data_IF_970017536196
#
_entry.id   IF_970017536196
#
_cell.length_a   1.000
_cell.length_b   1.000
_cell.length_c   1.000
_cell.angle_alpha   90.00
_cell.angle_beta   90.00
_cell.angle_gamma   90.00
#
_symmetry.space_group_name_H-M   'P 1'
#
loop_
_entity.id
_entity.type
_entity.pdbx_description
1 polymer ?
#
# COMPACT_ATOMS: atom_id res chain seq x y z
N UNK A 1 12.83 -9.01 -17.76
CA UNK A 1 12.14 -9.43 -16.57
C UNK A 1 10.33 -8.86 -16.55
N UNK A 2 10.02 -7.66 -17.27
CA UNK A 2 8.84 -7.10 -17.46
C UNK A 2 7.90 -8.02 -18.12
N UNK A 3 8.50 -9.04 -19.01
CA UNK A 3 7.46 -9.33 -19.84
C UNK A 3 6.93 -10.94 -19.49
N UNK A 4 7.99 -11.59 -18.86
CA UNK A 4 7.51 -13.01 -17.77
C UNK A 4 6.65 -12.86 -16.44
N UNK A 5 6.83 -11.83 -15.53
CA UNK A 5 7.14 -11.48 -14.26
C UNK A 5 5.35 -10.17 -14.36
N UNK A 6 4.14 -10.76 -14.55
CA UNK A 6 3.02 -10.09 -14.61
C UNK A 6 3.15 -9.15 -14.02
N UNK A 7 2.48 -8.04 -14.06
CA UNK A 7 2.35 -6.43 -13.33
C UNK A 7 1.66 -7.09 -11.70
N UNK A 8 0.84 -7.77 -11.44
CA UNK A 8 0.48 -7.87 -10.41
C UNK A 8 1.73 -8.44 -9.47
N UNK A 9 2.34 -9.36 -10.07
CA UNK A 9 3.28 -10.14 -9.34
C UNK A 9 4.31 -8.85 -8.45
N UNK A 10 4.73 -7.84 -9.31
CA UNK A 10 5.45 -6.90 -8.91
C UNK A 10 4.59 -5.80 -7.45
N UNK A 11 3.63 -5.64 -7.81
CA UNK A 11 2.87 -5.51 -6.71
C UNK A 11 3.40 -6.35 -5.32
N UNK A 12 2.55 -6.93 -5.55
CA UNK A 12 2.67 -8.16 -4.25
C UNK A 12 4.21 -8.71 -3.84
N UNK A 13 5.31 -8.57 -5.02
CA UNK A 13 6.78 -8.37 -4.84
C UNK A 13 7.03 -7.32 -3.68
N UNK A 14 6.41 -6.07 -4.09
CA UNK A 14 6.84 -5.08 -3.19
C UNK A 14 5.94 -4.58 -2.11
N UNK A 15 4.99 -5.10 -2.05
CA UNK A 15 4.48 -5.41 -0.55
C UNK A 15 4.83 -6.18 0.18
N UNK A 16 5.05 -7.31 -0.19
CA UNK A 16 6.16 -8.65 0.85
C UNK A 16 7.11 -7.91 1.27
N UNK A 17 8.21 -7.19 0.17
CA UNK A 17 9.34 -6.15 0.59
C UNK A 17 8.75 -5.82 1.62
N UNK A 18 7.74 -4.59 2.11
CA UNK A 18 7.45 -3.91 2.73
C UNK A 18 6.56 -4.62 4.19
N UNK A 19 6.07 -5.64 3.91
CA UNK A 19 5.56 -6.62 4.93
C UNK A 19 7.06 -7.03 6.08
N UNK A 20 8.30 -7.57 5.04
CA UNK A 20 9.43 -8.27 5.49
C UNK A 20 9.93 -6.95 6.30
N UNK A 21 9.97 -5.84 5.77
CA UNK A 21 10.81 -4.60 6.21
C UNK A 21 10.38 -4.26 7.79
N UNK A 22 8.68 -4.31 7.33
CA UNK A 22 8.13 -4.24 9.12
C UNK A 22 8.09 -5.12 9.70
N UNK A 23 8.50 -6.48 9.84
CA UNK A 23 8.97 -7.55 10.79
C UNK A 23 10.46 -7.54 11.02
N UNK A 24 11.02 -7.27 10.42
CA UNK A 24 12.53 -6.61 11.03
C UNK A 24 12.92 -5.77 11.52
N UNK A 25 11.83 -4.81 11.44
CA UNK A 25 11.69 -3.70 12.83
C UNK A 25 11.28 -3.94 14.17
N UNK A 26 9.83 -4.80 14.14
CA UNK A 26 9.63 -5.52 15.13
C UNK A 26 10.71 -6.55 15.34
N UNK A 27 11.33 -7.76 14.80
CA UNK A 27 12.49 -8.14 15.76
C UNK A 27 13.19 -7.31 16.36
N UNK A 28 13.59 -5.93 16.08
CA UNK A 28 14.77 -4.87 16.31
C UNK A 28 14.34 -4.34 17.42
N UNK A 29 13.01 -4.67 17.69
CA UNK A 29 12.29 -3.87 18.84
C UNK A 29 12.39 -4.82 19.90
N UNK A 30 13.20 -6.04 20.17
CA UNK A 30 13.17 -6.63 21.52
C UNK A 30 14.94 -6.80 22.15
N UNK A 31 14.32 -6.68 23.34
CA UNK A 31 15.50 -6.17 24.24
C UNK A 31 17.05 -6.69 23.72
N UNK A 32 17.29 -7.60 22.94
CA UNK A 32 18.92 -8.68 23.08
C UNK A 32 18.71 -8.06 21.46
N UNK A 33 18.24 -7.92 21.18
CA UNK A 33 18.57 -7.34 19.14
C UNK A 33 18.31 -5.43 18.96
N UNK A 34 18.20 -4.95 19.91
CA UNK A 34 17.85 -3.46 19.96
C UNK A 34 19.34 -3.01 19.90
N UNK A 35 20.43 -3.62 20.13
CA UNK A 35 21.80 -2.82 20.20
C UNK A 35 22.59 -3.14 18.59
N UNK A 36 21.79 -4.00 18.02
CA UNK A 36 22.27 -3.65 16.53
C UNK A 36 21.67 -3.21 15.71
N UNK A 37 21.80 -1.97 15.57
CA UNK A 37 21.20 -0.80 14.63
C UNK A 37 21.51 -0.99 13.53
N UNK A 38 22.61 -1.73 12.89
CA UNK A 38 22.61 -2.01 11.63
C UNK A 38 20.99 -2.86 11.06
N UNK A 39 20.45 -3.83 11.89
CA UNK A 39 19.00 -4.59 11.85
C UNK A 39 17.84 -3.47 11.75
N UNK A 40 17.75 -2.81 12.24
CA UNK A 40 16.86 -1.35 12.61
C UNK A 40 17.21 -0.36 10.81
N UNK A 41 18.18 -0.48 10.75
CA UNK A 41 18.68 0.23 9.35
C UNK A 41 18.01 -0.21 8.25
N UNK A 42 18.13 -1.80 8.14
CA UNK A 42 17.67 -2.85 7.02
C UNK A 42 16.58 -2.83 7.19
N UNK A 43 15.98 -3.85 8.02
CA UNK A 43 14.43 -3.29 8.32
C UNK A 43 13.78 -1.85 7.27
N UNK A 44 14.23 -0.66 8.01
CA UNK A 44 13.75 0.79 7.62
C UNK A 44 13.65 0.65 5.88
N UNK A 45 15.22 0.15 5.35
CA UNK A 45 15.46 0.76 4.40
C UNK A 45 14.23 -0.05 3.54
N UNK A 46 14.24 -1.54 3.33
CA UNK A 46 13.65 -2.81 3.05
C UNK A 46 12.08 -2.35 3.10
N UNK A 47 11.42 -1.76 4.21
CA UNK A 47 10.06 -1.37 4.82
C UNK A 47 10.07 -0.42 3.72
N UNK A 48 10.59 0.64 3.58
CA UNK A 48 10.47 1.71 2.71
C UNK A 48 10.27 1.93 1.46
N UNK A 49 11.48 1.04 0.26
CA UNK A 49 11.86 0.61 -0.72
C UNK A 49 10.33 -0.02 -0.90
N UNK A 50 9.44 -0.95 -0.21
CA UNK A 50 8.87 -1.97 -0.51
C UNK A 50 7.43 -0.86 -0.60
N UNK A 51 7.19 0.15 0.50
CA UNK A 51 5.59 1.03 0.26
C UNK A 51 5.59 1.96 -0.89
N UNK A 52 7.23 2.74 -1.20
CA UNK A 52 7.20 3.53 -1.97
C UNK A 52 7.09 2.92 -3.53
N UNK A 53 7.81 1.69 -3.61
CA UNK A 53 7.77 1.23 -5.14
C UNK A 53 6.07 0.33 -5.40
N UNK A 54 5.38 -0.02 -3.97
CA UNK A 54 3.94 -0.33 -4.22
C UNK A 54 3.23 0.58 -4.56
N UNK A 55 3.54 1.74 -3.94
CA UNK A 55 2.91 3.21 -4.49
C UNK A 55 2.84 3.66 -5.83
N UNK A 56 4.13 3.74 -6.64
CA UNK A 56 4.39 3.72 -7.95
C UNK A 56 3.85 2.97 -8.66
N UNK A 57 3.58 1.64 -8.64
CA UNK A 57 2.95 0.69 -9.10
C UNK A 57 1.45 1.31 -9.62
N UNK A 58 0.98 1.49 -8.27
CA UNK A 58 -0.65 1.66 -8.16
C UNK A 58 -0.67 2.86 -8.51
N UNK A 59 0.16 4.32 -9.02
CA UNK A 59 -0.23 4.81 -10.09
C UNK A 59 -0.29 4.25 -11.44
N UNK A 60 1.10 3.77 -11.84
CA UNK A 60 0.16 2.90 -13.13
C UNK A 60 -0.18 2.60 -13.68
N UNK A 61 -1.05 1.70 -12.89
CA UNK A 61 -2.86 1.24 -12.86
C UNK A 61 -3.95 2.20 -13.12
N UNK A 62 -3.76 3.33 -12.77
CA UNK A 62 -4.96 4.56 -12.76
C UNK A 62 -5.39 4.67 -14.50
N UNK A 63 -3.81 5.06 -15.40
CA UNK A 63 -4.82 5.10 -17.02
C UNK A 63 -5.78 3.34 -17.49
N UNK A 64 -4.97 2.32 -16.83
CA UNK A 64 -5.72 1.27 -17.32
C UNK A 64 -7.36 0.99 -17.28
N UNK A 65 -7.35 1.46 -15.61
CA UNK A 65 -8.30 1.59 -15.20
C UNK A 65 -9.55 2.27 -15.60
N UNK A 66 -9.30 3.83 -15.98
CA UNK A 66 -10.00 4.60 -16.75
C UNK A 66 -10.50 4.26 -18.31
N UNK A 67 -9.10 3.77 -19.12
CA UNK A 67 -9.44 2.97 -20.28
C UNK A 67 -10.53 1.93 -19.87
N UNK A 68 -10.36 1.18 -19.21
CA UNK A 68 -11.57 -0.01 -18.81
C UNK A 68 -12.80 0.52 -18.69
N UNK A 69 -12.83 2.08 -18.09
CA UNK A 69 -14.16 2.77 -17.48
C UNK A 69 -14.62 3.21 -18.89
N UNK A 70 -14.00 3.44 -19.95
CA UNK A 70 -13.91 4.37 -21.28
C UNK A 70 -14.85 3.25 -22.05
N UNK A 71 -14.13 2.05 -22.47
CA UNK A 71 -14.52 0.82 -22.71
C UNK A 71 -15.39 0.70 -22.37
N UNK A 72 -15.79 -0.04 -21.18
CA UNK A 72 -17.22 -0.92 -20.51
C UNK A 72 -18.46 0.79 -20.77
N UNK A 73 -18.16 1.48 -20.98
CA UNK A 73 -19.25 2.48 -20.56
C UNK A 73 -19.68 3.63 -21.92
N UNK A 74 -18.42 3.70 -23.04
CA UNK A 74 -18.81 4.00 -24.20
C UNK A 74 -18.57 5.60 -24.00
N UNK A 75 -17.94 6.02 -22.54
CA UNK A 75 -17.96 7.29 -22.16
C UNK A 75 -16.72 7.80 -21.55
N UNK A 76 -16.10 8.90 -21.89
CA UNK A 76 -14.97 8.91 -21.36
C UNK A 76 -14.88 10.07 -20.19
N UNK A 77 -15.41 8.99 -18.51
CA UNK A 77 -15.47 9.70 -17.56
C UNK A 77 -14.50 9.75 -16.48
N UNK A 78 -13.14 9.83 -16.97
CA UNK A 78 -11.90 9.80 -16.54
C UNK A 78 -11.73 11.29 -15.44
N UNK A 79 -12.34 11.66 -15.55
CA UNK A 79 -12.17 12.98 -14.74
C UNK A 79 -13.60 12.16 -13.31
N UNK A 80 -14.40 11.32 -13.00
CA UNK A 80 -15.25 11.13 -12.51
C UNK A 80 -14.00 10.05 -11.38
N UNK A 81 -14.00 9.10 -12.05
CA UNK A 81 -12.83 8.10 -11.52
C UNK A 81 -11.74 8.57 -10.62
N UNK A 82 -11.15 9.94 -11.61
CA UNK A 82 -9.79 10.47 -10.62
C UNK A 82 -10.56 11.15 -9.61
N UNK A 83 -11.87 11.55 -9.72
CA UNK A 83 -12.46 12.65 -8.50
C UNK A 83 -12.82 11.35 -7.20
N UNK A 84 -12.87 10.43 -7.65
CA UNK A 84 -13.41 9.27 -6.64
C UNK A 84 -11.76 8.65 -5.97
N UNK A 85 -10.93 8.21 -6.87
CA UNK A 85 -9.76 7.62 -6.36
C UNK A 85 -9.32 9.30 -5.47
N UNK A 86 -9.00 9.92 -5.53
CA UNK A 86 -8.56 11.31 -4.59
C UNK A 86 -9.50 11.55 -3.39
N UNK A 87 -10.92 10.88 -3.45
CA UNK A 87 -11.57 11.13 -2.11
C UNK A 87 -11.46 9.87 -1.12
N UNK A 88 -11.37 8.42 -2.04
CA UNK A 88 -10.50 7.55 -1.13
C UNK A 88 -8.98 7.75 -1.21
N UNK A 89 -8.55 8.60 -1.29
CA UNK A 89 -6.82 8.65 -1.35
C UNK A 89 -7.04 9.26 0.32
N UNK A 90 -7.78 10.42 -0.07
CA UNK A 90 -8.02 11.63 1.53
C UNK A 90 -8.47 10.83 2.80
N UNK A 91 -9.22 9.77 2.56
CA UNK A 91 -10.12 8.84 3.16
C UNK A 91 -9.11 8.09 3.94
N UNK A 92 -8.28 7.40 2.97
CA UNK A 92 -7.00 6.80 3.68
C UNK A 92 -6.36 7.27 4.78
N UNK A 93 -6.11 8.49 4.31
CA UNK A 93 -4.67 9.67 5.08
C UNK A 93 -5.18 10.09 6.35
N UNK A 94 -6.49 10.19 6.48
CA UNK A 94 -7.35 11.00 7.33
C UNK A 94 -7.57 9.89 8.17
N UNK A 95 -7.98 8.52 8.27
CA UNK A 95 -8.14 7.29 8.80
C UNK A 95 -6.39 6.70 9.49
N UNK A 96 -5.33 7.16 8.87
CA UNK A 96 -4.84 6.44 8.68
C UNK A 96 -3.49 7.55 9.73
N UNK A 97 -4.32 8.77 10.17
CA UNK A 97 -3.25 10.01 11.09
C UNK A 97 -4.45 9.08 12.50
N UNK A 98 -5.60 9.10 11.89
CA UNK A 98 -6.89 8.61 13.83
C UNK A 98 -6.70 7.57 13.77
N UNK A 99 -6.50 6.72 13.25
CA UNK A 99 -6.10 5.07 14.07
C UNK A 99 -5.55 4.53 15.19
N UNK A 100 -4.28 4.97 14.42
CA UNK A 100 -2.94 4.72 15.60
C UNK A 100 -3.40 5.71 16.76
N UNK A 101 -3.54 6.97 16.74
CA UNK A 101 -4.04 7.66 17.80
C UNK A 101 -5.10 7.43 18.79
N UNK A 102 -6.03 6.70 18.19
CA UNK A 102 -7.10 6.08 19.00
C UNK A 102 -6.71 4.87 19.73
N UNK A 103 -5.96 3.91 19.24
CA UNK A 103 -4.87 2.34 19.79
C UNK A 103 -3.89 3.21 20.48
N UNK A 104 -3.07 4.54 20.49
CA UNK A 104 -2.07 4.75 21.29
C UNK A 104 -2.99 5.12 22.39
N UNK A 105 -3.78 6.33 22.54
CA UNK A 105 -4.71 6.67 23.48
C UNK A 105 -5.16 5.80 24.22
N UNK A 106 -5.73 4.91 24.10
CA UNK A 106 -6.47 3.49 24.27
C UNK A 106 -5.45 2.94 25.32
N UNK A 107 -3.92 3.07 24.79
CA UNK A 107 -3.02 2.23 25.48
C UNK A 107 -2.47 2.91 26.50
N UNK A 108 -2.85 4.23 26.73
CA UNK A 108 -2.29 5.01 27.76
C UNK A 108 -1.07 5.91 27.14
N UNK A 109 -0.65 5.72 26.26
CA UNK A 109 0.52 6.68 25.70
C UNK A 109 0.80 7.76 26.17
N UNK A 110 2.17 7.99 26.97
CA UNK A 110 2.00 9.62 27.08
C UNK A 110 3.39 10.18 26.72
N UNK A 111 3.45 10.63 25.78
CA UNK A 111 4.96 11.70 24.91
C UNK A 111 5.58 12.41 26.18
N UNK A 112 4.94 12.78 27.39
CA UNK A 112 5.97 13.28 28.52
C UNK A 112 6.52 12.68 29.21
N UNK A 113 6.65 11.36 29.18
CA UNK A 113 6.79 10.36 29.63
C UNK A 113 7.98 9.77 29.53
N UNK A 114 9.73 9.82 30.19
CA UNK A 114 10.62 9.16 29.55
C UNK A 114 10.74 7.73 29.46
N UNK A 115 9.91 6.82 30.03
CA UNK A 115 9.16 5.19 30.40
C UNK A 115 7.90 4.93 30.30
N UNK A 116 7.40 4.58 29.10
CA UNK A 116 6.35 3.67 29.08
C UNK A 116 5.88 2.83 29.75
N UNK A 117 4.46 2.76 29.88
CA UNK A 117 4.17 1.41 30.63
C UNK A 117 4.32 0.59 29.30
N UNK A 118 3.90 -0.91 29.46
CA UNK A 118 4.03 -2.05 28.96
C UNK A 118 2.76 -2.28 28.31
N UNK A 119 1.67 -1.44 28.49
CA UNK A 119 0.39 -1.18 27.33
C UNK A 119 0.64 -0.39 26.28
N UNK A 120 1.31 0.61 26.66
CA UNK A 120 1.66 1.83 25.63
C UNK A 120 2.35 1.22 25.07
N UNK A 121 3.44 0.70 24.62
CA UNK A 121 4.64 0.01 24.26
C UNK A 121 4.14 -1.13 22.80
N UNK A 122 2.62 -1.29 23.72
CA UNK A 122 2.29 -2.31 22.80
C UNK A 122 1.33 -2.08 22.59
N UNK A 123 0.69 -1.23 21.83
CA UNK A 123 -0.68 0.21 21.30
C UNK A 123 0.52 0.75 20.35
N UNK A 124 1.91 1.29 20.47
CA UNK A 124 2.93 1.69 19.52
C UNK A 124 3.20 0.56 18.55
N UNK A 125 3.53 -0.74 19.09
CA UNK A 125 3.96 -1.97 18.11
C UNK A 125 2.63 -1.84 17.32
N UNK A 126 1.52 -2.25 17.79
CA UNK A 126 -0.12 -2.31 17.12
C UNK A 126 0.23 -1.41 15.92
N UNK A 127 0.24 -0.12 16.11
CA UNK A 127 -0.11 1.53 15.54
C UNK A 127 1.23 1.17 14.16
N UNK A 128 2.27 0.56 14.76
CA UNK A 128 3.52 0.88 13.41
C UNK A 128 3.57 -0.39 13.39
N UNK A 129 3.71 -1.27 13.34
CA UNK A 129 3.74 -2.90 12.87
C UNK A 129 2.22 -3.61 12.41
N UNK A 130 1.67 -4.05 13.33
CA UNK A 130 0.60 -4.78 12.91
C UNK A 130 -0.38 -4.55 12.17
N UNK A 131 -1.38 -3.02 11.92
CA UNK A 131 -1.89 -2.10 11.68
C UNK A 131 -1.34 -2.30 10.05
N UNK A 132 -0.25 -1.49 9.84
CA UNK A 132 0.25 -1.17 8.04
C UNK A 132 0.51 -2.77 7.56
N UNK A 133 0.31 -4.08 8.67
CA UNK A 133 0.55 -5.14 7.71
C UNK A 133 -0.28 -5.73 7.38
N UNK A 134 -1.32 -5.26 7.91
CA UNK A 134 -3.58 -5.95 7.97
C UNK A 134 -3.19 -5.44 6.77
N UNK A 135 -3.12 -3.63 6.79
CA UNK A 135 -3.87 -3.34 5.87
C UNK A 135 -2.64 -3.25 4.35
N UNK A 136 -1.92 -4.14 4.53
CA UNK A 136 -0.92 -4.18 3.08
C UNK A 136 -1.75 -5.59 2.86
N UNK A 137 -1.77 -6.52 3.59
CA UNK A 137 -2.74 -8.19 3.09
C UNK A 137 -3.91 -7.75 2.90
N UNK A 138 -4.87 -6.94 3.16
CA UNK A 138 -5.92 -6.72 2.72
C UNK A 138 -5.65 -5.62 0.94
N UNK A 139 -4.76 -5.30 1.19
CA UNK A 139 -4.38 -4.54 -0.17
C UNK A 139 -3.82 -5.58 -1.30
N UNK A 140 -2.91 -6.78 -0.98
CA UNK A 140 -2.90 -7.44 -1.71
C UNK A 140 -3.99 -8.88 -1.83
N UNK A 141 -5.16 -8.22 -1.02
CA UNK A 141 -6.29 -9.56 -1.15
C UNK A 141 -6.87 -8.52 -2.58
N UNK A 142 -6.93 -7.50 -2.49
CA UNK A 142 -8.16 -6.68 -3.19
C UNK A 142 -7.39 -7.09 -4.86
N UNK A 143 -5.81 -6.82 -4.84
CA UNK A 143 -4.80 -6.81 -6.42
C UNK A 143 -5.34 -8.26 -6.49
N UNK A 144 -5.61 -9.31 -5.84
CA UNK A 144 -6.21 -10.54 -6.33
C UNK A 144 -7.46 -10.36 -7.26
N UNK A 145 -8.26 -9.94 -7.12
CA UNK A 145 -9.40 -9.64 -7.93
C UNK A 145 -9.32 -8.60 -9.32
N UNK A 146 -7.92 -8.01 -8.99
CA UNK A 146 -7.94 -7.13 -10.26
C UNK A 146 -7.77 -7.90 -11.74
N UNK A 147 -8.87 -8.00 -12.48
CA UNK A 147 -8.55 -8.92 -13.98
C UNK A 147 -7.25 -8.89 -14.76
N UNK A 148 -7.84 -7.45 -14.95
CA UNK A 148 -6.74 -6.65 -16.47
C UNK A 148 -5.80 -6.93 -16.93
N UNK A 149 -5.25 -8.14 -17.44
CA UNK A 149 -4.31 -8.51 -17.97
C UNK A 149 -3.70 -7.70 -19.17
N UNK A 150 -1.91 -7.45 -19.10
CA UNK A 150 -1.37 -6.63 -20.14
C UNK A 150 -2.23 -6.54 -21.91
N UNK A 151 -2.34 -8.07 -21.81
CA UNK A 151 -2.92 -8.29 -23.34
C UNK A 151 -4.55 -7.69 -23.38
N UNK A 152 -4.96 -7.95 -22.33
CA UNK A 152 -6.56 -7.02 -22.31
C UNK A 152 -6.12 -5.41 -22.35
N UNK A 153 -5.44 -5.26 -21.67
CA UNK A 153 -5.35 -3.95 -21.72
C UNK A 153 -4.33 -3.33 -23.42
N UNK A 154 -4.04 -3.85 -23.78
CA UNK A 154 -3.74 -3.57 -25.63
C UNK A 154 -4.82 -3.93 -26.37
N UNK A 155 -5.42 -4.87 -25.93
CA UNK A 155 -7.10 -4.82 -26.63
C UNK A 155 -7.83 -3.79 -26.48
N UNK A 156 -8.03 -3.40 -25.50
CA UNK A 156 -9.13 -2.23 -25.18
C UNK A 156 -8.74 -0.93 -25.76
N UNK A 157 -7.43 -0.24 -25.52
CA UNK A 157 -6.81 0.54 -26.27
C UNK A 157 -6.88 0.42 -28.21
N UNK A 158 -6.81 -0.45 -28.44
CA UNK A 158 -7.00 -0.93 -30.29
C UNK A 158 -8.32 -0.25 -30.50
N UNK A 159 -9.80 -0.91 -29.46
CA UNK A 159 -10.60 -1.55 -29.59
C UNK A 159 -11.31 0.28 -29.47
N UNK A 160 -10.80 1.17 -28.50
CA UNK A 160 -11.10 2.48 -28.11
C UNK A 160 -10.53 3.45 -29.58
N UNK A 161 -9.16 2.74 -29.91
CA UNK A 161 -8.86 3.83 -31.47
C UNK A 161 -9.28 3.59 -32.79
N UNK A 162 -9.76 1.57 -32.45
CA UNK A 162 -10.65 1.80 -33.99
C UNK A 162 -12.12 2.27 -33.87
N UNK A 163 -12.67 2.70 -32.52
CA UNK A 163 -13.98 3.42 -32.98
C UNK A 163 -13.48 4.82 -32.79
N UNK A 164 -12.88 5.56 -32.84
CA UNK A 164 -12.32 6.78 -32.89
C UNK A 164 -12.28 7.34 -34.50
N UNK A 165 -11.49 6.25 -34.77
CA UNK A 165 -10.91 6.64 -35.90
C UNK A 165 -12.09 6.01 -37.81
N UNK A 166 -13.71 5.95 -37.29
CA UNK A 166 -14.77 5.58 -37.90
C UNK A 166 -15.65 6.52 -37.57
#
# INVERSE_FOLDING_TARGET
>A
MRRKFGKKNFFYLFLLMFIIGTLLLWIWSFPGLKDQIWLGYVGRFVMQWGITAATGYMWSLVPEVISYGEYTSQKRVAGIINALMGLFFKIGLALGGIIPGYINAFCHFDGTKATQSAAALNGITISMIWLPIVLAVVAMWIMSKYSLSDTEVDRINHEIEARRNQ
#
